data_IF_421465186148
#
_entry.id   IF_421465186148
#
_cell.length_a   1.000
_cell.length_b   1.000
_cell.length_c   1.000
_cell.angle_alpha   90.00
_cell.angle_beta   90.00
_cell.angle_gamma   90.00
#
_symmetry.space_group_name_H-M   'P 1'
#
loop_
_entity.id
_entity.type
_entity.pdbx_description
1 polymer ?
#
# COMPACT_ATOMS: atom_id res chain seq x y z
N UNK A 1 -58.75 46.92 -1.49
CA UNK A 1 -59.60 46.56 0.20
C UNK A 1 -58.89 45.49 -0.24
N UNK A 2 -58.38 44.26 1.18
CA UNK A 2 -57.78 44.91 2.23
C UNK A 2 -57.00 43.00 2.74
N UNK A 3 -55.46 43.12 2.32
CA UNK A 3 -54.82 43.02 4.01
C UNK A 3 -54.75 42.81 5.19
N UNK A 4 -54.36 41.87 5.74
CA UNK A 4 -53.43 41.91 7.10
C UNK A 4 -54.52 40.66 7.61
N UNK A 5 -54.34 39.30 8.48
CA UNK A 5 -52.74 39.39 9.00
C UNK A 5 -52.43 38.11 9.92
N UNK A 6 -51.15 37.51 10.03
CA UNK A 6 -50.66 36.53 10.83
C UNK A 6 -51.15 36.28 11.82
N UNK A 7 -51.66 35.60 13.10
CA UNK A 7 -51.61 35.09 14.51
C UNK A 7 -51.17 33.55 14.39
N UNK A 8 -49.89 33.67 15.38
CA UNK A 8 -49.44 31.68 15.75
C UNK A 8 -50.42 32.03 16.95
N UNK A 9 -50.96 30.86 17.54
CA UNK A 9 -51.42 29.91 18.41
C UNK A 9 -50.79 28.30 18.56
N UNK A 10 -49.68 28.45 19.74
CA UNK A 10 -49.62 26.96 20.20
C UNK A 10 -49.63 26.71 21.76
N UNK A 11 -50.79 25.88 21.77
CA UNK A 11 -50.86 25.67 23.48
C UNK A 11 -49.91 24.58 24.57
N UNK A 12 -49.55 25.95 25.39
CA UNK A 12 -48.30 25.90 26.08
C UNK A 12 -48.58 24.54 27.10
N UNK A 13 -47.31 23.71 26.96
CA UNK A 13 -46.87 22.68 28.00
C UNK A 13 -46.51 23.29 29.70
N UNK A 14 -47.33 23.56 30.48
CA UNK A 14 -46.73 24.03 31.80
C UNK A 14 -46.74 22.69 32.55
N UNK A 15 -45.56 22.18 33.37
CA UNK A 15 -45.37 21.08 33.95
C UNK A 15 -43.90 21.23 34.80
N UNK A 16 -43.75 21.69 35.94
CA UNK A 16 -42.46 22.03 36.98
C UNK A 16 -42.03 20.50 36.93
N UNK A 17 -41.24 20.03 36.91
CA UNK A 17 -40.31 19.27 38.26
C UNK A 17 -40.46 18.37 38.62
N UNK A 18 -40.05 16.61 38.80
CA UNK A 18 -39.86 16.23 39.82
C UNK A 18 -38.33 15.47 39.69
N UNK A 19 -37.09 15.87 40.40
CA UNK A 19 -35.98 15.35 40.61
C UNK A 19 -36.19 13.89 41.64
N UNK A 20 -36.46 13.11 40.66
CA UNK A 20 -36.55 11.45 41.94
C UNK A 20 -34.59 11.06 41.31
N UNK A 21 -34.00 11.20 42.22
CA UNK A 21 -32.77 10.27 42.35
C UNK A 21 -32.94 9.49 43.08
N UNK A 22 -33.14 7.88 42.09
CA UNK A 22 -32.66 6.63 42.75
C UNK A 22 -31.21 6.39 42.75
N UNK A 23 -30.44 6.53 43.90
CA UNK A 23 -29.13 5.64 43.94
C UNK A 23 -29.23 4.20 43.93
N UNK A 24 -28.46 3.61 43.33
CA UNK A 24 -27.74 2.35 43.55
C UNK A 24 -28.66 0.66 43.17
N UNK A 25 -28.03 -0.16 42.67
CA UNK A 25 -27.65 -1.60 43.12
C UNK A 25 -28.48 -2.15 42.08
N UNK A 26 -28.52 -2.30 40.55
CA UNK A 26 -28.16 -3.77 39.91
C UNK A 26 -27.09 -3.62 38.99
N UNK A 27 -26.14 -5.11 39.85
CA UNK A 27 -25.60 -5.92 39.27
C UNK A 27 -24.99 -5.32 38.02
N UNK A 28 -23.29 -6.06 38.04
CA UNK A 28 -22.52 -5.82 36.84
C UNK A 28 -22.78 -6.74 36.11
N UNK A 29 -23.51 -6.65 34.87
CA UNK A 29 -23.40 -7.59 33.77
C UNK A 29 -21.82 -6.64 32.61
N UNK A 30 -21.02 -7.10 33.20
CA UNK A 30 -19.67 -6.78 32.71
C UNK A 30 -19.66 -7.58 30.93
N UNK A 31 -19.76 -6.86 29.84
CA UNK A 31 -19.34 -6.92 28.83
C UNK A 31 -19.29 -8.70 28.48
N UNK A 32 -20.33 -9.20 27.86
CA UNK A 32 -20.13 -9.95 26.58
C UNK A 32 -20.58 -9.05 25.26
N UNK A 33 -19.49 -8.52 24.53
CA UNK A 33 -19.15 -7.88 23.25
C UNK A 33 -19.14 -9.06 22.92
N UNK A 34 -20.11 -9.32 21.77
CA UNK A 34 -20.37 -10.47 20.69
C UNK A 34 -18.48 -10.20 19.57
N UNK A 35 -17.15 -11.03 20.01
CA UNK A 35 -15.95 -11.22 19.49
C UNK A 35 -16.95 -11.63 17.82
N UNK A 36 -17.37 -10.62 17.42
CA UNK A 36 -17.30 -11.29 15.88
C UNK A 36 -16.19 -11.99 15.37
N UNK A 37 -15.84 -13.17 15.17
CA UNK A 37 -14.79 -13.87 14.60
C UNK A 37 -14.95 -13.28 13.02
N UNK A 38 -14.27 -12.23 12.33
CA UNK A 38 -14.04 -12.05 10.99
C UNK A 38 -12.96 -13.03 10.84
N UNK A 39 -13.85 -14.22 10.27
CA UNK A 39 -13.13 -15.39 9.68
C UNK A 39 -12.88 -14.77 8.27
N UNK A 40 -11.32 -14.90 7.91
CA UNK A 40 -10.68 -15.01 7.09
C UNK A 40 -11.44 -15.88 6.28
N UNK A 41 -12.66 -15.49 5.15
CA UNK A 41 -13.51 -16.80 4.73
C UNK A 41 -12.55 -17.24 3.59
N UNK A 42 -12.92 -18.66 2.95
CA UNK A 42 -12.27 -19.13 1.96
C UNK A 42 -11.59 -18.08 0.79
N UNK A 43 -10.30 -18.51 0.66
CA UNK A 43 -9.73 -17.81 -0.61
C UNK A 43 -9.98 -18.72 -2.00
N UNK A 44 -10.83 -18.33 -2.88
CA UNK A 44 -11.25 -18.85 -3.52
C UNK A 44 -10.12 -18.81 -4.98
N UNK A 45 -9.68 -20.14 -5.65
CA UNK A 45 -8.39 -19.64 -6.79
C UNK A 45 -9.05 -19.34 -7.64
N UNK A 46 -7.96 -18.36 -7.92
CA UNK A 46 -8.62 -17.46 -9.64
C UNK A 46 -9.36 -16.42 -8.90
N UNK A 47 -9.35 -15.74 -7.82
CA UNK A 47 -10.32 -14.81 -7.28
C UNK A 47 -9.18 -13.89 -6.29
N UNK A 48 -9.19 -12.51 -6.52
CA UNK A 48 -8.09 -11.75 -5.69
C UNK A 48 -9.25 -10.38 -5.78
N UNK A 49 -8.84 -9.37 -5.05
CA UNK A 49 -9.33 -8.28 -4.78
C UNK A 49 -8.30 -6.84 -4.93
N UNK A 50 -9.12 -5.85 -5.32
CA UNK A 50 -8.25 -4.51 -5.74
C UNK A 50 -8.89 -3.41 -5.06
N UNK A 51 -8.25 -2.42 -4.37
CA UNK A 51 -8.76 -1.30 -4.11
C UNK A 51 -8.02 -0.21 -4.65
N UNK A 52 -9.04 0.81 -5.06
CA UNK A 52 -8.24 1.95 -5.41
C UNK A 52 -9.10 3.35 -4.98
N UNK A 53 -7.88 3.97 -3.95
CA UNK A 53 -8.04 5.06 -3.46
C UNK A 53 -7.57 6.53 -4.89
N UNK A 54 -8.16 7.15 -5.31
CA UNK A 54 -8.13 8.70 -6.17
C UNK A 54 -8.29 9.66 -5.07
N UNK A 55 -7.41 10.28 -4.78
CA UNK A 55 -7.05 11.93 -3.76
C UNK A 55 -6.46 12.64 -4.36
N UNK A 56 -7.14 13.49 -5.21
CA UNK A 56 -6.50 14.69 -5.99
C UNK A 56 -5.68 14.23 -7.21
N UNK A 57 -3.94 14.69 -6.97
CA UNK A 57 -3.54 13.82 -7.83
C UNK A 57 -3.02 12.43 -7.49
N UNK A 58 -2.73 12.01 -6.02
CA UNK A 58 -2.47 10.77 -6.07
C UNK A 58 -3.58 9.57 -6.12
N UNK A 59 -3.13 8.46 -6.71
CA UNK A 59 -3.59 7.35 -6.78
C UNK A 59 -2.68 6.13 -6.09
N UNK A 60 -3.64 5.44 -4.78
CA UNK A 60 -3.42 4.38 -4.54
C UNK A 60 -4.11 2.99 -4.89
N UNK A 61 -3.42 1.94 -5.21
CA UNK A 61 -3.62 0.84 -5.91
C UNK A 61 -3.48 -0.44 -5.13
N UNK A 62 -4.16 -1.15 -4.28
CA UNK A 62 -3.44 -2.40 -3.59
C UNK A 62 -4.52 -3.47 -3.95
N UNK A 63 -3.88 -4.61 -4.24
CA UNK A 63 -3.70 -6.07 -4.81
C UNK A 63 -3.76 -6.83 -3.40
N UNK A 64 -4.43 -7.49 -2.99
CA UNK A 64 -4.60 -8.88 -1.83
C UNK A 64 -4.96 -9.75 -3.10
N UNK A 65 -3.80 -11.08 -3.15
CA UNK A 65 -4.36 -11.95 -3.90
C UNK A 65 -4.05 -13.37 -2.94
N UNK A 66 -4.34 -14.60 -3.14
CA UNK A 66 -3.60 -15.64 -2.90
C UNK A 66 -2.38 -16.01 -4.02
N UNK A 67 -1.26 -16.39 -3.38
CA UNK A 67 -0.11 -16.13 -4.68
C UNK A 67 0.02 -17.79 -5.17
N UNK A 68 -1.30 -18.49 -5.50
CA UNK A 68 -1.76 -19.84 -6.31
C UNK A 68 -1.50 -18.59 -7.36
N UNK A 69 -3.00 -17.49 -7.67
CA UNK A 69 -2.97 -17.00 -8.52
C UNK A 69 -2.06 -16.58 -9.45
N UNK A 70 -1.13 -16.05 -8.49
CA UNK A 70 0.05 -15.40 -9.80
C UNK A 70 1.16 -16.71 -9.78
N UNK A 71 1.46 -17.59 -9.30
CA UNK A 71 2.43 -18.92 -8.97
C UNK A 71 2.20 -19.84 -9.64
N UNK A 72 1.25 -20.23 -9.17
CA UNK A 72 0.24 -21.62 -9.11
C UNK A 72 1.17 -22.90 -8.33
N UNK A 73 1.34 -22.48 -7.34
CA UNK A 73 1.37 -22.70 -6.15
C UNK A 73 1.19 -22.08 -4.81
N UNK A 74 1.15 -22.45 -3.47
CA UNK A 74 0.53 -22.29 -2.64
C UNK A 74 1.68 -22.05 -1.33
N UNK A 75 3.09 -23.09 -1.27
CA UNK A 75 3.89 -22.90 -0.53
C UNK A 75 5.16 -22.59 -0.87
N UNK A 76 5.75 -21.69 0.28
CA UNK A 76 6.97 -21.21 0.56
C UNK A 76 7.87 -22.21 -0.71
N UNK A 77 9.06 -21.56 -1.52
CA UNK A 77 9.39 -21.73 -2.36
C UNK A 77 10.56 -23.02 -1.76
N UNK A 78 10.77 -24.32 -2.84
CA UNK A 78 11.45 -25.45 -2.00
C UNK A 78 12.62 -25.65 -3.09
N UNK A 79 12.52 -25.06 -4.88
CA UNK A 79 13.79 -25.12 -5.05
C UNK A 79 13.96 -23.89 -6.19
N UNK A 80 15.04 -23.74 -6.94
CA UNK A 80 15.51 -22.67 -7.36
C UNK A 80 14.87 -22.02 -8.22
N UNK A 81 13.89 -23.45 -9.28
CA UNK A 81 12.73 -22.73 -9.78
C UNK A 81 11.57 -22.40 -9.49
N UNK A 82 11.36 -22.26 -8.14
CA UNK A 82 9.97 -21.74 -8.05
C UNK A 82 10.62 -20.31 -6.94
N UNK A 83 11.79 -20.18 -6.88
CA UNK A 83 12.74 -19.04 -6.53
C UNK A 83 12.63 -18.26 -7.26
N UNK A 84 12.80 -18.30 -8.95
CA UNK A 84 13.07 -17.57 -9.95
C UNK A 84 11.64 -17.30 -10.61
N UNK A 85 10.36 -18.20 -10.26
CA UNK A 85 9.24 -18.13 -10.91
C UNK A 85 8.46 -16.65 -9.56
N UNK A 86 9.33 -17.09 -8.18
CA UNK A 86 8.41 -15.98 -7.51
C UNK A 86 9.62 -13.94 -7.55
N UNK A 87 10.92 -14.00 -7.96
CA UNK A 87 11.29 -13.44 -8.78
C UNK A 87 10.94 -12.75 -9.72
N UNK A 88 10.45 -13.24 -11.22
CA UNK A 88 9.97 -13.13 -11.79
C UNK A 88 8.59 -12.53 -11.53
N UNK A 89 7.80 -13.04 -10.84
CA UNK A 89 6.19 -12.83 -10.71
C UNK A 89 6.31 -11.02 -9.90
N UNK A 90 7.46 -10.59 -9.02
CA UNK A 90 7.70 -9.75 -8.21
C UNK A 90 8.28 -8.68 -9.45
N UNK A 91 9.18 -9.02 -10.05
CA UNK A 91 9.39 -7.90 -11.28
C UNK A 91 8.23 -7.81 -12.40
N UNK A 92 7.35 -8.25 -11.90
CA UNK A 92 6.22 -8.11 -13.29
C UNK A 92 5.25 -7.00 -12.59
N UNK A 93 5.17 -6.97 -11.30
CA UNK A 93 4.65 -6.57 -10.20
C UNK A 93 5.58 -5.13 -9.56
N UNK A 94 6.80 -5.31 -9.90
CA UNK A 94 7.40 -3.98 -10.08
C UNK A 94 7.22 -2.76 -11.42
N UNK A 95 6.47 -3.97 -12.23
CA UNK A 95 6.55 -2.99 -13.72
C UNK A 95 4.99 -2.33 -13.86
N UNK A 96 4.28 -1.45 -13.16
CA UNK A 96 3.43 -1.17 -12.98
C UNK A 96 2.60 -0.31 -14.06
N UNK A 97 3.49 0.35 -15.14
CA UNK A 97 2.88 0.62 -16.22
C UNK A 97 2.88 -0.48 -17.02
N UNK A 98 3.04 -1.16 -17.41
CA UNK A 98 2.15 -2.59 -17.69
C UNK A 98 0.94 -3.28 -17.49
N UNK A 99 1.17 -3.18 -16.05
CA UNK A 99 -0.28 -3.66 -15.04
C UNK A 99 -1.59 -2.66 -15.25
N UNK A 100 -1.12 -1.31 -15.29
CA UNK A 100 -1.82 -0.28 -15.14
C UNK A 100 -1.86 0.81 -16.22
N UNK A 101 -3.17 0.58 -17.05
CA UNK A 101 -3.33 1.87 -18.38
C UNK A 101 -4.11 2.81 -18.01
N UNK A 102 -2.91 3.83 -17.48
CA UNK A 102 -4.15 4.99 -16.76
C UNK A 102 -4.63 5.66 -18.12
N UNK A 103 -5.96 6.67 -17.93
CA UNK A 103 -6.45 7.53 -18.92
C UNK A 103 -4.76 8.72 -19.16
N UNK A 104 -4.64 8.77 -20.75
CA UNK A 104 -2.86 9.06 -21.16
C UNK A 104 -2.67 10.43 -20.38
N UNK A 105 -4.60 11.21 -21.12
CA UNK A 105 -3.84 12.63 -20.50
C UNK A 105 -3.70 13.07 -18.78
N UNK A 106 -3.78 11.75 -18.18
CA UNK A 106 -4.15 12.38 -16.60
C UNK A 106 -2.24 12.09 -16.51
N UNK A 107 -1.60 11.70 -16.96
CA UNK A 107 -0.20 11.55 -16.70
C UNK A 107 0.62 11.24 -15.59
N UNK A 108 0.11 9.72 -15.06
CA UNK A 108 -0.13 9.25 -14.05
C UNK A 108 2.12 8.33 -14.22
N UNK A 109 2.57 8.82 -12.97
CA UNK A 109 3.44 7.83 -12.66
C UNK A 109 3.21 7.14 -11.17
N UNK A 110 4.38 6.43 -11.48
CA UNK A 110 4.58 5.59 -10.34
C UNK A 110 5.63 6.11 -9.61
N UNK A 111 5.03 6.32 -8.26
CA UNK A 111 6.23 6.87 -7.09
C UNK A 111 6.77 5.95 -6.37
N UNK A 112 5.99 5.17 -5.97
CA UNK A 112 6.52 3.82 -5.14
C UNK A 112 5.50 2.50 -5.53
N UNK A 113 6.34 0.80 -5.19
CA UNK A 113 5.70 -0.51 -5.27
C UNK A 113 6.33 -1.03 -4.16
N UNK A 114 5.50 -1.34 -3.42
CA UNK A 114 5.43 -2.48 -2.23
C UNK A 114 4.79 -3.74 -2.44
N UNK A 115 5.84 -4.94 -2.29
CA UNK A 115 5.08 -6.09 -2.34
C UNK A 115 5.28 -7.06 -0.88
N UNK A 116 4.27 -7.69 -0.12
CA UNK A 116 4.73 -7.92 1.16
C UNK A 116 3.75 -9.52 0.71
N UNK A 117 4.48 -10.42 1.76
CA UNK A 117 4.08 -11.49 1.82
C UNK A 117 4.27 -12.83 2.86
N UNK A 118 3.31 -13.27 3.70
CA UNK A 118 4.47 -13.36 5.29
C UNK A 118 4.64 -15.03 4.60
N UNK A 119 4.52 -15.52 3.62
CA UNK A 119 5.11 -16.96 3.23
C UNK A 119 6.59 -16.74 1.64
N UNK A 120 6.71 -15.69 1.25
CA UNK A 120 7.18 -15.88 0.44
C UNK A 120 8.93 -14.77 1.14
N UNK A 121 10.27 -14.99 1.02
CA UNK A 121 10.92 -14.65 1.10
C UNK A 121 11.13 -13.19 0.49
N UNK A 122 11.19 -11.91 1.39
CA UNK A 122 11.04 -10.68 1.05
C UNK A 122 12.31 -10.25 0.19
N UNK A 123 13.78 -11.00 0.35
CA UNK A 123 14.31 -10.59 -0.55
C UNK A 123 14.29 -11.29 -2.31
N UNK A 124 13.59 -12.08 -2.37
CA UNK A 124 12.79 -12.66 -3.34
C UNK A 124 11.55 -11.72 -4.11
N UNK A 125 11.16 -11.11 -3.22
CA UNK A 125 10.03 -9.80 -3.96
C UNK A 125 10.33 -8.34 -4.15
N UNK A 126 11.90 -8.07 -3.83
CA UNK A 126 12.52 -6.96 -3.29
C UNK A 126 12.84 -6.53 -5.36
N UNK A 127 12.39 -5.12 -5.16
CA UNK A 127 12.59 -4.22 -6.73
C UNK A 127 14.20 -4.21 -6.26
N UNK A 128 15.29 -5.25 -6.68
CA UNK A 128 16.71 -5.17 -6.98
C UNK A 128 17.20 -4.39 -8.29
N UNK A 129 17.11 -2.85 -8.32
CA UNK A 129 17.38 -2.34 -8.93
C UNK A 129 19.38 -2.07 -8.34
N UNK A 130 19.96 -3.27 -8.60
CA UNK A 130 21.37 -3.17 -8.83
C UNK A 130 21.92 -3.97 -7.12
N UNK A 131 21.83 -5.08 -7.14
CA UNK A 131 22.85 -5.87 -6.97
C UNK A 131 23.36 -7.50 -7.49
N UNK A 132 24.13 -7.16 -8.05
CA UNK A 132 25.00 -8.62 -8.80
C UNK A 132 24.94 -9.59 -6.82
N UNK A 133 24.77 -10.36 -7.07
CA UNK A 133 24.57 -11.73 -6.26
C UNK A 133 25.51 -12.72 -7.07
N UNK A 134 26.87 -13.13 -6.45
CA UNK A 134 27.58 -13.94 -7.30
C UNK A 134 27.18 -15.45 -7.02
N UNK A 135 26.88 -15.96 -8.56
CA UNK A 135 27.46 -17.05 -8.34
C UNK A 135 28.40 -17.78 -8.39
N UNK A 136 28.86 -17.93 -7.32
CA UNK A 136 30.22 -18.63 -7.41
C UNK A 136 30.06 -19.74 -7.62
N UNK A 137 30.51 -20.28 -9.02
CA UNK A 137 30.52 -21.50 -9.38
C UNK A 137 31.84 -21.60 -9.43
N UNK A 138 32.10 -22.78 -8.89
CA UNK A 138 33.86 -22.98 -8.58
C UNK A 138 34.13 -23.26 -10.24
N UNK A 139 34.69 -22.49 -10.92
CA UNK A 139 36.04 -23.09 -12.38
C UNK A 139 37.38 -23.42 -11.50
N UNK A 140 37.44 -24.58 -11.44
CA UNK A 140 38.67 -25.16 -11.22
C UNK A 140 39.53 -24.71 -12.77
N UNK A 141 40.11 -23.85 -12.20
CA UNK A 141 41.18 -22.80 -13.23
C UNK A 141 42.69 -23.32 -12.75
N UNK A 142 42.73 -24.22 -13.41
CA UNK A 142 44.75 -25.34 -13.62
C UNK A 142 45.76 -23.87 -13.55
N UNK A 143 47.22 -24.02 -12.01
CA UNK A 143 47.90 -23.45 -12.56
C UNK A 143 48.26 -22.53 -13.75
N UNK A 144 48.53 -21.27 -13.58
CA UNK A 144 49.79 -20.75 -14.43
C UNK A 144 50.72 -19.72 -13.58
N UNK A 145 51.90 -19.74 -13.55
CA UNK A 145 52.82 -19.41 -12.16
C UNK A 145 53.64 -18.04 -12.87
N UNK A 146 54.46 -17.48 -12.39
CA UNK A 146 55.10 -16.47 -12.12
C UNK A 146 54.73 -14.93 -12.89
N UNK A 147 54.90 -13.77 -12.38
CA UNK A 147 55.84 -13.46 -11.22
C UNK A 147 56.04 -11.87 -10.69
N UNK A 148 56.11 -12.03 -9.39
CA UNK A 148 56.04 -10.73 -8.49
C UNK A 148 57.41 -9.86 -8.85
N UNK A 149 56.89 -8.47 -9.63
CA UNK A 149 58.34 -7.16 -8.99
C UNK A 149 57.39 -5.90 -8.75
N UNK A 150 58.04 -5.75 -7.51
CA UNK A 150 58.04 -4.79 -7.11
C UNK A 150 59.39 -3.39 -7.05
N UNK A 151 58.63 -1.90 -7.19
CA UNK A 151 59.47 -1.14 -6.65
C UNK A 151 58.48 -0.10 -5.78
N UNK A 152 58.73 0.45 -4.34
CA UNK A 152 59.08 1.42 -4.24
C UNK A 152 58.73 2.78 -3.98
N UNK A 153 58.18 3.46 -3.23
CA UNK A 153 58.73 4.31 -2.26
C UNK A 153 58.69 5.68 -2.78
N UNK A 154 57.87 6.67 -2.56
CA UNK A 154 58.48 8.13 -1.63
C UNK A 154 57.23 8.77 -1.27
N UNK A 155 57.83 9.49 0.07
CA UNK A 155 57.18 10.48 0.61
C UNK A 155 58.11 11.76 0.61
N UNK A 156 57.31 13.33 0.65
CA UNK A 156 57.77 13.87 1.91
C UNK A 156 56.63 14.54 1.79
N UNK A 157 56.07 15.08 3.14
CA UNK A 157 55.53 16.75 3.92
C UNK A 157 54.92 17.49 3.19
N UNK A 158 53.59 18.07 3.15
CA UNK A 158 53.63 18.61 5.20
C UNK A 158 53.12 20.19 4.75
N UNK A 159 51.80 20.49 5.58
CA UNK A 159 51.24 21.74 5.83
C UNK A 159 49.87 21.92 6.20
N UNK A 160 49.97 22.32 7.74
CA UNK A 160 49.83 23.49 8.19
C UNK A 160 48.45 23.66 7.89
N UNK A 161 47.44 23.64 9.34
CA UNK A 161 46.26 24.52 9.45
C UNK A 161 46.44 25.74 9.84
N UNK A 162 45.67 26.93 9.53
CA UNK A 162 44.95 27.57 10.79
C UNK A 162 43.57 27.69 11.03
N UNK A 163 43.22 27.92 12.52
CA UNK A 163 41.56 27.99 12.16
C UNK A 163 41.01 29.60 12.76
N UNK A 164 40.13 29.41 13.25
CA UNK A 164 39.27 30.63 13.76
C UNK A 164 39.06 31.81 13.05
N UNK A 165 36.86 31.58 12.90
CA UNK A 165 36.85 32.53 13.86
C UNK A 165 34.87 32.41 13.47
N UNK A 166 34.30 33.15 13.71
CA UNK A 166 33.28 32.18 14.92
C UNK A 166 31.23 32.56 14.21
N UNK A 167 30.68 31.99 14.42
CA UNK A 167 29.15 31.86 14.38
C UNK A 167 28.31 33.00 15.04
N UNK A 168 27.74 34.00 14.57
CA UNK A 168 26.36 34.67 15.38
C UNK A 168 25.49 33.51 15.69
N UNK A 169 24.74 33.82 16.61
CA UNK A 169 23.78 33.27 16.90
C UNK A 169 22.47 34.12 16.30
N UNK A 170 21.20 33.71 15.99
CA UNK A 170 20.20 34.70 15.77
C UNK A 170 19.04 33.55 15.66
N UNK A 171 18.04 33.92 16.73
CA UNK A 171 16.63 34.19 17.34
C UNK A 171 15.67 33.26 16.96
N UNK A 172 15.29 32.32 17.30
CA UNK A 172 14.03 31.66 17.91
C UNK A 172 12.68 32.35 17.36
N UNK A 173 12.34 32.29 16.22
CA UNK A 173 10.85 31.96 16.36
C UNK A 173 10.01 30.94 16.13
N UNK A 174 9.35 30.89 17.46
CA UNK A 174 8.26 29.52 17.44
C UNK A 174 7.06 29.56 17.28
N UNK A 175 6.55 29.06 15.88
CA UNK A 175 5.59 29.11 15.16
C UNK A 175 4.47 27.87 15.55
N UNK A 176 3.26 27.63 16.03
CA UNK A 176 2.25 27.39 16.40
C UNK A 176 2.17 26.20 15.45
N UNK A 177 2.79 25.10 15.13
CA UNK A 177 1.63 24.07 14.41
C UNK A 177 0.29 23.68 14.43
N UNK A 178 -0.69 24.14 13.49
CA UNK A 178 -1.99 23.47 13.27
C UNK A 178 -2.38 21.94 13.56
N UNK A 179 -2.73 21.36 14.73
CA UNK A 179 -2.86 20.19 15.08
C UNK A 179 -3.49 19.43 13.17
N UNK A 180 -2.84 17.67 13.51
CA UNK A 180 -3.68 17.02 12.75
C UNK A 180 -4.87 16.95 12.49
N UNK A 181 -5.48 17.18 11.96
CA UNK A 181 -6.99 16.53 11.61
C UNK A 181 -6.88 14.91 11.38
N UNK A 182 -7.98 13.80 12.53
CA UNK A 182 -8.41 12.71 12.91
C UNK A 182 -8.06 12.00 11.33
N UNK A 183 -6.72 11.27 11.04
CA UNK A 183 -6.50 9.99 9.43
C UNK A 183 -7.37 9.48 9.88
N UNK A 184 -8.77 9.31 9.46
CA UNK A 184 -9.04 8.06 8.93
C UNK A 184 -8.39 6.76 9.18
N UNK A 185 -8.33 6.04 10.00
CA UNK A 185 -7.58 5.04 9.82
C UNK A 185 -8.07 3.87 8.96
N UNK A 186 -6.89 3.83 7.46
CA UNK A 186 -7.65 2.72 6.75
C UNK A 186 -7.18 1.17 8.15
N UNK A 187 -8.05 0.48 7.79
CA UNK A 187 -7.46 -0.58 9.56
C UNK A 187 -7.37 -1.59 8.91
N UNK A 188 -5.89 -1.66 9.33
CA UNK A 188 -5.21 -2.88 8.98
C UNK A 188 -6.40 -4.10 9.32
N UNK A 189 -6.44 -5.28 8.18
CA UNK A 189 -6.49 -6.13 8.65
C UNK A 189 -5.38 -7.56 9.64
N UNK A 190 -5.77 -7.10 10.88
CA UNK A 190 -4.89 -8.08 11.86
C UNK A 190 -5.36 -9.65 12.11
N UNK A 191 -5.13 -10.59 11.80
CA UNK A 191 -4.62 -11.47 12.41
C UNK A 191 -5.65 -13.03 12.64
N UNK A 192 -5.27 -14.15 11.80
CA UNK A 192 -5.09 -15.43 12.90
C UNK A 192 -4.21 -16.38 11.53
N UNK A 193 -3.31 -17.15 12.62
CA UNK A 193 -2.39 -17.80 12.25
C UNK A 193 -3.16 -18.95 11.73
N UNK A 194 -3.38 -19.02 9.71
CA UNK A 194 -3.43 -20.70 9.37
C UNK A 194 -2.42 -20.48 7.96
N UNK A 195 -1.94 -21.16 7.72
CA UNK A 195 -1.21 -21.29 6.17
C UNK A 195 -1.47 -20.87 4.70
N UNK A 196 -1.99 -19.64 4.83
CA UNK A 196 -2.49 -19.53 3.06
C UNK A 196 -1.52 -18.17 2.45
N UNK A 197 -0.37 -18.65 1.70
CA UNK A 197 0.18 -17.69 0.48
C UNK A 197 -0.43 -16.53 0.35
N UNK A 198 -0.79 -15.48 1.04
CA UNK A 198 -1.43 -14.47 0.30
C UNK A 198 0.02 -13.06 0.18
N UNK A 199 -0.07 -12.57 -1.15
CA UNK A 199 0.51 -11.74 -1.74
C UNK A 199 -0.55 -10.42 -1.66
N UNK A 200 0.18 -9.29 -0.68
CA UNK A 200 -0.21 -7.98 -0.97
C UNK A 200 0.81 -7.14 -1.54
N UNK A 201 0.42 -6.07 -2.72
CA UNK A 201 0.86 -5.58 -3.62
C UNK A 201 0.50 -4.30 -3.77
N UNK A 202 0.66 -2.73 -3.47
CA UNK A 202 0.33 -1.93 -3.07
C UNK A 202 1.43 -0.98 -3.53
N UNK A 203 0.75 -0.12 -4.90
CA UNK A 203 1.18 1.07 -5.47
C UNK A 203 1.08 2.38 -5.36
N UNK A 204 1.89 3.46 -5.77
CA UNK A 204 1.13 5.19 -5.31
C UNK A 204 1.74 5.50 -6.81
N UNK A 205 0.58 6.18 -7.36
CA UNK A 205 1.14 6.98 -8.34
C UNK A 205 0.78 8.05 -7.87
N UNK A 206 1.06 9.48 -8.71
CA UNK A 206 0.83 10.77 -9.05
C UNK A 206 0.47 11.54 -10.35
N UNK A 207 -0.65 11.48 -10.37
CA UNK A 207 -0.67 12.21 -11.80
C UNK A 207 -0.77 13.61 -11.47
N UNK A 208 -0.10 14.33 -12.92
CA UNK A 208 -0.14 15.57 -13.20
C UNK A 208 -1.20 16.42 -13.67
N UNK A 209 -2.01 15.14 -14.08
CA UNK A 209 -3.78 16.33 -14.32
C UNK A 209 -4.51 15.63 -14.38
N UNK A 210 -4.78 15.29 -12.66
CA UNK A 210 -6.02 14.63 -12.12
C UNK A 210 -7.31 14.55 -12.43
N UNK A 211 -7.69 16.00 -12.88
CA UNK A 211 -9.33 15.79 -13.47
C UNK A 211 -8.90 15.31 -14.74
N UNK A 212 -8.01 15.22 -15.39
CA UNK A 212 -8.18 14.22 -17.23
C UNK A 212 -8.61 12.94 -16.48
N UNK A 213 -8.53 12.24 -15.39
CA UNK A 213 -8.16 10.72 -14.95
C UNK A 213 -9.77 10.25 -15.02
N UNK A 214 -10.21 9.57 -16.17
CA UNK A 214 -11.93 9.11 -16.39
C UNK A 214 -11.71 7.40 -16.16
N UNK A 215 -10.62 6.68 -16.38
CA UNK A 215 -10.57 5.39 -15.57
C UNK A 215 -9.36 4.52 -15.89
N UNK A 216 -8.98 3.36 -15.87
CA UNK A 216 -7.98 2.64 -15.46
C UNK A 216 -8.46 1.10 -16.42
N UNK A 217 -7.73 0.82 -17.03
CA UNK A 217 -7.40 -0.71 -17.36
C UNK A 217 -6.56 -1.71 -16.91
N UNK A 218 -6.87 -2.51 -16.57
CA UNK A 218 -6.04 -3.69 -15.12
C UNK A 218 -5.72 -5.08 -16.62
N UNK A 219 -4.31 -4.87 -16.24
CA UNK A 219 -3.38 -5.84 -16.93
C UNK A 219 -3.28 -7.18 -16.13
N UNK A 220 -3.69 -7.75 -14.73
CA UNK A 220 -3.46 -8.35 -14.21
C UNK A 220 -3.75 -9.88 -14.42
N UNK A 221 -4.83 -9.87 -15.54
CA UNK A 221 -5.11 -11.43 -16.13
C UNK A 221 -4.41 -11.30 -17.38
N UNK A 222 -3.94 -11.01 -18.13
CA UNK A 222 -3.02 -10.84 -19.13
C UNK A 222 -1.31 -11.30 -18.26
N UNK A 223 -1.11 -11.15 -17.41
CA UNK A 223 0.18 -11.08 -16.72
C UNK A 223 0.36 -12.73 -16.37
N UNK A 224 -0.89 -12.71 -15.38
CA UNK A 224 -1.32 -13.88 -14.28
C UNK A 224 -2.64 -14.66 -14.65
N UNK A 225 -2.54 -15.48 -15.88
CA UNK A 225 -3.30 -16.33 -16.30
C UNK A 225 -4.22 -17.08 -15.29
N UNK A 226 -3.66 -17.58 -13.79
CA UNK A 226 -4.19 -17.61 -12.58
C UNK A 226 -5.47 -17.45 -12.39
N UNK A 227 -5.60 -15.79 -12.32
CA UNK A 227 -6.39 -14.60 -12.03
C UNK A 227 -7.96 -14.87 -13.17
N UNK A 228 -9.28 -15.28 -12.28
CA UNK A 228 -10.09 -15.63 -13.00
C UNK A 228 -11.47 -14.48 -12.86
N UNK A 229 -10.70 -13.94 -11.46
CA UNK A 229 -12.28 -12.95 -10.62
C UNK A 229 -11.34 -11.63 -9.84
N UNK A 230 -11.62 -10.29 -10.02
CA UNK A 230 -11.10 -9.15 -9.13
C UNK A 230 -12.30 -8.61 -8.92
N UNK A 231 -12.03 -8.40 -7.79
CA UNK A 231 -13.63 -8.02 -6.95
C UNK A 231 -12.85 -6.43 -6.33
N UNK A 232 -13.01 -5.18 -6.98
CA UNK A 232 -12.68 -4.31 -7.35
C UNK A 232 -13.73 -2.83 -6.62
N UNK A 233 -12.92 -2.19 -5.80
CA UNK A 233 -13.67 -1.33 -4.67
C UNK A 233 -13.01 0.14 -5.43
N UNK A 234 -13.58 0.82 -5.35
CA UNK A 234 -12.65 2.74 -5.79
C UNK A 234 -13.71 3.50 -5.05
N UNK A 235 -12.70 4.08 -4.16
CA UNK A 235 -12.72 5.62 -3.96
C UNK A 235 -12.47 6.52 -4.99
N UNK A 236 -13.41 7.98 -5.10
CA UNK A 236 -12.90 8.47 -6.03
C UNK A 236 -13.70 9.87 -5.64
N UNK A 237 -13.22 11.10 -6.71
CA UNK A 237 -14.04 12.27 -6.52
C UNK A 237 -15.18 12.24 -7.02
N UNK A 238 -15.81 11.24 -7.53
CA UNK A 238 -17.17 10.84 -8.02
C UNK A 238 -18.23 10.18 -6.82
N UNK A 239 -17.38 9.66 -5.84
CA UNK A 239 -17.99 8.72 -4.49
C UNK A 239 -17.31 7.37 -4.85
N UNK A 240 -17.95 6.40 -4.10
CA UNK A 240 -17.08 4.86 -3.98
C UNK A 240 -18.06 4.15 -4.90
N UNK A 241 -17.49 3.25 -5.12
CA UNK A 241 -18.00 2.18 -6.14
C UNK A 241 -17.31 0.62 -5.81
N UNK A 242 -18.46 -0.59 -6.50
CA UNK A 242 -17.99 -2.10 -6.22
C UNK A 242 -17.95 -2.28 -7.97
N UNK A 243 -16.84 -2.73 -8.24
CA UNK A 243 -16.57 -3.27 -9.82
C UNK A 243 -16.12 -4.40 -9.36
N UNK A 244 -16.59 -5.82 -10.55
CA UNK A 244 -16.12 -6.93 -10.80
C UNK A 244 -15.53 -6.93 -11.90
N UNK A 245 -14.40 -7.15 -12.48
CA UNK A 245 -13.22 -7.50 -13.14
C UNK A 245 -13.47 -8.91 -13.63
N UNK A 246 -13.34 -9.50 -14.78
CA UNK A 246 -12.43 -10.49 -15.27
C UNK A 246 -11.66 -10.45 -16.73
N UNK A 247 -11.12 -11.32 -16.95
CA UNK A 247 -10.29 -11.59 -18.05
C UNK A 247 -11.21 -11.06 -19.37
N UNK A 248 -12.63 -11.07 -19.44
CA UNK A 248 -13.42 -9.98 -20.70
C UNK A 248 -13.94 -8.82 -20.39
N UNK A 249 -13.33 -8.06 -19.14
CA UNK A 249 -13.86 -6.89 -18.57
C UNK A 249 -13.18 -6.36 -17.99
N UNK A 250 -11.95 -5.91 -18.18
CA UNK A 250 -10.65 -5.16 -17.20
C UNK A 250 -11.08 -3.60 -17.18
N UNK A 251 -11.74 -3.10 -17.89
CA UNK A 251 -12.33 -1.71 -17.77
C UNK A 251 -12.58 -1.26 -16.21
N UNK A 252 -11.87 -0.28 -15.70
CA UNK A 252 -12.29 0.62 -14.96
C UNK A 252 -12.67 2.08 -15.64
N UNK A 253 -14.21 2.13 -14.80
CA UNK A 253 -14.48 3.54 -14.88
C UNK A 253 -15.00 4.35 -13.93
N UNK A 254 -14.46 5.86 -13.51
CA UNK A 254 -15.16 6.70 -12.71
C UNK A 254 -15.83 8.08 -13.03
#
# INVERSE_FOLDING_TARGET
MAEMKRASRWPGFSGRAAIITIAALVVATELMLPTCAYGAGPHVHGQATLEIAVDGPAVQINLNSPVDNLLGFEHAPRNEKERQAIRTMASKLHQPDSLFIFTPTAQCRLESSRLVSPQLPSELLLSRSGSSMGSDHSVLNNDNKLKVDKPSVDKPTGDKSPGLSPAPSAATSSRPTPAPSPSTQIVPSHGHADDHAELEATWDFRCATPQNLQGLDVRLFQLFPGLRRIDTAIVGPKGQSSVKLTPASTRLKW
#
